data_IF_670126603205
#
_entry.id   IF_670126603205
#
_cell.length_a   1.000
_cell.length_b   1.000
_cell.length_c   1.000
_cell.angle_alpha   90.00
_cell.angle_beta   90.00
_cell.angle_gamma   90.00
#
_symmetry.space_group_name_H-M   'P 1'
#
loop_
_entity.id
_entity.type
_entity.pdbx_description
1 polymer ?
#
# COMPACT_ATOMS: atom_id res chain seq x y z
N UNK A 1 43.42 38.70 31.88
CA UNK A 1 42.09 37.26 31.46
C UNK A 1 40.94 37.82 31.54
N UNK A 2 40.23 37.09 30.61
CA UNK A 2 38.40 38.07 30.18
C UNK A 2 37.68 37.03 30.70
N UNK A 3 37.64 37.52 32.24
CA UNK A 3 36.49 36.59 32.59
C UNK A 3 35.20 36.41 32.38
N UNK A 4 34.92 37.42 31.65
CA UNK A 4 33.51 37.54 31.40
C UNK A 4 33.20 36.36 30.48
N UNK A 5 34.42 36.22 29.13
CA UNK A 5 34.73 35.36 28.36
C UNK A 5 34.48 33.90 28.90
N UNK A 6 34.78 34.03 29.59
CA UNK A 6 35.40 32.02 30.79
C UNK A 6 34.10 32.23 31.08
N UNK A 7 32.96 32.82 32.06
CA UNK A 7 32.24 32.63 32.52
C UNK A 7 30.81 32.32 31.39
N UNK A 8 30.91 33.07 30.11
CA UNK A 8 30.04 32.38 29.31
C UNK A 8 30.05 31.14 28.42
N UNK A 9 31.72 30.69 28.25
CA UNK A 9 31.64 29.65 27.72
C UNK A 9 32.01 28.50 28.31
N UNK A 10 32.06 28.35 29.81
CA UNK A 10 32.07 27.36 30.64
C UNK A 10 30.48 26.60 30.68
N UNK A 11 29.12 26.97 31.18
CA UNK A 11 28.26 26.10 30.52
C UNK A 11 28.01 25.61 29.39
N UNK A 12 28.36 26.63 28.52
CA UNK A 12 28.28 25.89 26.80
C UNK A 12 29.16 24.98 26.90
N UNK A 13 30.06 24.75 27.23
CA UNK A 13 31.61 23.65 26.92
C UNK A 13 30.65 22.28 28.24
N UNK A 14 29.83 22.69 29.08
CA UNK A 14 29.45 21.55 29.85
C UNK A 14 28.24 20.76 28.76
N UNK A 15 27.41 21.62 28.81
CA UNK A 15 26.36 21.32 27.81
C UNK A 15 26.40 20.36 26.63
N UNK A 16 27.53 21.01 25.72
CA UNK A 16 28.42 20.29 24.75
C UNK A 16 28.96 19.00 25.24
N UNK A 17 29.38 18.72 25.93
CA UNK A 17 30.34 17.81 27.18
C UNK A 17 29.27 16.58 27.41
N UNK A 18 27.70 16.71 28.19
CA UNK A 18 27.18 15.76 28.04
C UNK A 18 26.26 15.51 26.93
N UNK A 19 26.17 16.20 26.10
CA UNK A 19 25.37 15.95 24.36
C UNK A 19 26.31 14.92 24.05
N UNK A 20 27.60 15.09 23.69
CA UNK A 20 28.90 14.25 23.37
C UNK A 20 28.97 13.20 23.88
N UNK A 21 28.76 13.32 25.00
CA UNK A 21 28.81 11.61 26.25
C UNK A 21 27.81 10.97 25.85
N UNK A 22 26.52 11.20 25.65
CA UNK A 22 25.27 10.68 25.04
C UNK A 22 25.01 10.39 23.80
N UNK A 23 25.85 10.80 22.94
CA UNK A 23 25.76 10.53 21.51
C UNK A 23 26.82 9.34 21.33
N UNK A 24 27.94 9.50 21.99
CA UNK A 24 29.11 8.60 21.95
C UNK A 24 28.25 7.31 22.84
N UNK A 25 27.79 6.83 23.92
CA UNK A 25 26.97 5.88 24.24
C UNK A 25 25.89 5.74 23.49
N UNK A 26 25.33 6.16 22.69
CA UNK A 26 24.20 5.82 21.56
C UNK A 26 25.17 5.01 20.25
N UNK A 27 26.61 5.40 19.97
CA UNK A 27 27.43 4.93 19.20
C UNK A 27 28.04 3.62 19.61
N UNK A 28 28.65 3.55 21.11
CA UNK A 28 29.58 2.49 21.07
C UNK A 28 28.82 1.46 21.70
N UNK A 29 27.58 1.61 22.50
CA UNK A 29 26.31 0.07 23.26
C UNK A 29 25.76 -0.22 22.08
N UNK A 30 24.74 0.55 21.35
CA UNK A 30 23.96 0.62 20.84
C UNK A 30 24.67 -0.10 18.68
N UNK A 31 25.72 -0.03 18.53
CA UNK A 31 26.23 -0.05 17.72
C UNK A 31 25.74 1.17 16.24
N UNK A 32 25.33 2.25 16.96
CA UNK A 32 24.26 3.09 15.90
C UNK A 32 25.22 4.06 14.77
N UNK A 33 24.92 3.87 13.76
CA UNK A 33 25.98 4.66 12.58
C UNK A 33 26.09 6.29 13.21
N UNK A 34 27.25 6.35 13.12
CA UNK A 34 27.30 8.05 13.45
C UNK A 34 26.99 9.14 13.54
N UNK A 35 26.00 9.45 11.84
CA UNK A 35 25.37 10.70 12.00
C UNK A 35 23.66 10.09 12.54
N UNK A 36 23.08 9.06 13.42
CA UNK A 36 21.89 8.48 13.66
C UNK A 36 22.76 8.54 15.55
N UNK A 37 23.84 8.48 15.38
CA UNK A 37 23.98 8.44 17.21
C UNK A 37 24.08 10.62 17.59
N UNK A 38 24.65 11.12 16.54
CA UNK A 38 24.78 12.75 16.81
C UNK A 38 23.40 12.96 16.08
N UNK A 39 22.66 12.95 15.99
CA UNK A 39 21.39 13.50 15.88
C UNK A 39 20.37 13.74 16.98
N UNK A 40 19.88 14.67 17.63
CA UNK A 40 19.06 15.08 18.43
C UNK A 40 17.72 14.42 18.57
N UNK A 41 17.58 14.09 17.45
CA UNK A 41 16.05 13.89 17.62
C UNK A 41 15.93 12.16 17.35
N UNK A 42 16.44 11.75 17.07
CA UNK A 42 16.99 10.02 17.06
C UNK A 42 17.32 9.57 18.06
N UNK A 43 16.32 8.54 18.62
CA UNK A 43 16.56 8.14 19.73
C UNK A 43 16.58 6.41 19.41
N UNK A 44 17.15 5.89 20.66
CA UNK A 44 17.63 4.19 20.23
C UNK A 44 16.85 3.55 19.80
N UNK A 45 15.03 3.69 20.74
CA UNK A 45 14.25 3.34 20.41
C UNK A 45 13.63 2.87 19.07
N UNK A 46 14.15 4.76 18.16
CA UNK A 46 13.64 4.81 16.22
C UNK A 46 15.16 3.86 16.02
N UNK A 47 16.12 3.61 16.35
CA UNK A 47 17.00 2.86 16.16
C UNK A 47 16.58 1.62 15.50
N UNK A 48 15.75 1.19 16.49
CA UNK A 48 15.57 -0.48 16.74
C UNK A 48 14.70 -0.68 15.74
N UNK A 49 13.76 0.33 15.93
CA UNK A 49 12.40 0.31 15.20
C UNK A 49 13.00 0.35 13.48
N UNK A 50 13.87 1.18 13.15
CA UNK A 50 14.04 1.30 11.79
C UNK A 50 14.74 0.19 11.30
N UNK A 51 16.11 -0.67 12.15
CA UNK A 51 16.57 -1.75 11.59
C UNK A 51 15.23 -3.45 11.72
N UNK A 52 14.94 -3.37 12.82
CA UNK A 52 13.56 -4.48 12.94
C UNK A 52 12.86 -4.06 11.34
N UNK A 53 11.98 -3.00 11.04
CA UNK A 53 11.49 -2.53 9.94
C UNK A 53 12.71 -3.11 8.47
N UNK A 54 13.64 -2.46 8.58
CA UNK A 54 14.69 -3.44 7.17
C UNK A 54 14.69 -4.53 7.30
N UNK A 55 14.93 -5.38 8.52
CA UNK A 55 14.91 -6.89 8.40
C UNK A 55 13.60 -7.80 8.41
N UNK A 56 12.46 -6.68 8.42
CA UNK A 56 11.06 -7.46 8.05
C UNK A 56 10.79 -6.93 6.48
N UNK A 57 11.53 -5.87 6.03
CA UNK A 57 10.95 -5.49 4.95
C UNK A 57 11.55 -6.37 3.49
N UNK A 58 12.01 -7.40 3.72
CA UNK A 58 12.42 -8.57 2.58
C UNK A 58 10.92 -9.87 2.42
N UNK A 59 10.87 -9.52 4.18
CA UNK A 59 9.48 -10.61 3.80
C UNK A 59 8.60 -10.38 4.11
N UNK A 60 7.92 -8.97 4.42
CA UNK A 60 6.69 -8.37 3.61
C UNK A 60 6.74 -8.13 2.12
N UNK A 61 7.95 -8.18 1.84
CA UNK A 61 7.93 -7.75 0.37
C UNK A 61 7.62 -9.10 -0.59
N UNK A 62 7.92 -10.32 0.04
CA UNK A 62 7.38 -11.64 -0.40
C UNK A 62 6.14 -11.65 0.06
N UNK A 63 5.62 -11.67 1.03
CA UNK A 63 4.14 -11.85 1.80
C UNK A 63 3.15 -11.02 0.88
N UNK A 64 3.49 -9.76 0.33
CA UNK A 64 2.99 -9.02 -0.71
C UNK A 64 2.89 -9.56 -2.33
N UNK A 65 4.13 -10.13 -2.33
CA UNK A 65 4.31 -10.74 -3.72
C UNK A 65 3.41 -11.94 -3.86
N UNK A 66 3.95 -12.83 -3.09
CA UNK A 66 2.70 -14.11 -3.02
C UNK A 66 1.18 -13.98 -2.79
N UNK A 67 0.78 -12.84 -1.81
CA UNK A 67 -0.57 -12.32 -2.09
C UNK A 67 -1.19 -11.73 -3.64
N UNK A 68 -0.17 -11.27 -4.23
CA UNK A 68 -0.31 -10.98 -5.62
C UNK A 68 -0.63 -11.72 -6.61
N UNK A 69 0.09 -12.60 -6.53
CA UNK A 69 0.41 -13.55 -7.35
C UNK A 69 -1.24 -14.97 -7.13
N UNK A 70 -1.50 -15.08 -5.80
CA UNK A 70 -2.10 -16.02 -5.54
C UNK A 70 -3.54 -14.96 -6.28
N UNK A 71 -4.05 -13.53 -5.73
CA UNK A 71 -4.59 -12.72 -6.22
C UNK A 71 -5.09 -13.01 -8.38
N UNK A 72 -3.85 -12.80 -8.60
CA UNK A 72 -3.94 -13.30 -10.31
C UNK A 72 -4.02 -14.02 -10.64
N UNK A 73 -3.89 -15.29 -9.88
CA UNK A 73 -3.82 -16.96 -10.04
C UNK A 73 -5.15 -17.40 -9.56
N UNK A 74 -6.44 -17.08 -8.90
CA UNK A 74 -7.17 -16.40 -8.55
C UNK A 74 -8.26 -15.82 -9.71
N UNK A 75 -8.66 -15.00 -10.11
CA UNK A 75 -8.85 -14.54 -11.18
C UNK A 75 -8.77 -14.87 -12.05
N UNK A 76 -7.55 -15.55 -13.01
CA UNK A 76 -7.36 -15.80 -13.67
C UNK A 76 -7.52 -17.43 -13.85
N UNK A 77 -8.08 -17.96 -13.08
CA UNK A 77 -8.75 -19.10 -13.03
C UNK A 77 -10.03 -19.20 -13.20
N UNK A 78 -11.03 -17.84 -12.62
CA UNK A 78 -12.30 -17.85 -12.97
C UNK A 78 -12.38 -17.69 -14.17
N UNK A 79 -11.43 -16.92 -15.00
CA UNK A 79 -11.69 -16.62 -16.01
C UNK A 79 -11.28 -18.17 -17.20
N UNK A 80 -10.15 -18.86 -17.51
CA UNK A 80 -9.79 -20.13 -17.79
C UNK A 80 -11.16 -20.88 -17.58
N UNK A 81 -11.38 -21.10 -16.51
CA UNK A 81 -12.50 -22.39 -16.12
C UNK A 81 -13.93 -21.90 -16.23
N UNK A 82 -14.02 -20.90 -16.66
CA UNK A 82 -15.85 -19.73 -17.09
C UNK A 82 -16.24 -20.34 -15.72
N UNK A 83 -15.57 -20.45 -14.30
CA UNK A 83 -15.90 -20.07 -13.08
C UNK A 83 -16.16 -19.01 -12.23
N UNK A 84 -16.38 -17.48 -12.95
CA UNK A 84 -17.01 -16.62 -13.16
C UNK A 84 -18.11 -16.26 -12.48
N UNK A 85 -18.83 -16.15 -11.15
CA UNK A 85 -19.93 -15.94 -10.81
C UNK A 85 -21.00 -14.71 -11.19
N UNK A 86 -21.93 -14.13 -10.69
CA UNK A 86 -22.88 -13.62 -10.56
C UNK A 86 -22.44 -12.31 -9.96
N UNK A 87 -21.86 -13.27 -8.74
CA UNK A 87 -21.12 -12.35 -7.38
C UNK A 87 -19.97 -11.59 -7.53
N UNK A 88 -19.32 -12.01 -8.13
CA UNK A 88 -17.96 -11.90 -8.68
C UNK A 88 -18.16 -10.44 -9.67
N UNK A 89 -19.30 -10.61 -10.92
CA UNK A 89 -19.84 -9.05 -11.19
C UNK A 89 -20.16 -8.55 -10.55
N UNK A 90 -21.03 -8.58 -9.38
CA UNK A 90 -21.52 -7.23 -8.70
C UNK A 90 -20.61 -6.97 -7.98
N UNK A 91 -19.13 -7.44 -7.60
CA UNK A 91 -18.17 -7.12 -6.53
C UNK A 91 -17.29 -6.33 -7.58
N UNK A 92 -17.04 -6.63 -8.98
CA UNK A 92 -16.44 -5.78 -10.00
C UNK A 92 -17.54 -4.65 -10.19
N UNK A 93 -18.76 -4.54 -10.09
CA UNK A 93 -19.72 -3.32 -10.44
C UNK A 93 -19.61 -2.31 -9.08
N UNK A 94 -19.48 -2.59 -8.12
CA UNK A 94 -18.96 -2.17 -6.93
C UNK A 94 -17.91 -1.28 -6.63
N UNK A 95 -16.66 -1.95 -7.05
CA UNK A 95 -15.40 -1.24 -7.59
C UNK A 95 -15.32 -0.47 -8.72
N UNK A 96 -16.20 -0.53 -9.72
CA UNK A 96 -16.88 0.34 -10.53
C UNK A 96 -17.10 1.85 -10.11
N UNK A 97 -18.50 1.45 -9.04
CA UNK A 97 -19.02 2.90 -8.25
C UNK A 97 -18.53 3.16 -7.57
N UNK A 98 -17.06 2.64 -6.83
CA UNK A 98 -16.57 3.45 -5.64
C UNK A 98 -15.06 4.07 -6.42
N UNK A 99 -15.36 4.17 -7.88
CA UNK A 99 -14.14 4.67 -8.65
C UNK A 99 -12.92 3.89 -8.44
N UNK A 100 -13.05 2.69 -8.39
CA UNK A 100 -11.68 1.86 -8.72
C UNK A 100 -11.51 1.48 -9.75
N UNK A 101 -12.18 1.61 -10.81
CA UNK A 101 -12.08 0.93 -12.42
C UNK A 101 -11.01 1.11 -12.99
N UNK A 102 -9.85 1.32 -12.52
CA UNK A 102 -8.61 0.83 -13.15
C UNK A 102 -7.83 -0.34 -12.97
N UNK A 103 -8.70 -0.73 -11.44
CA UNK A 103 -8.28 -2.00 -10.65
C UNK A 103 -9.38 -3.48 -11.49
N UNK A 104 -10.78 -2.97 -11.61
CA UNK A 104 -11.12 -3.47 -12.34
C UNK A 104 -10.95 -3.92 -13.85
N UNK A 105 -10.18 -3.08 -14.89
CA UNK A 105 -9.38 -3.21 -16.10
C UNK A 105 -8.66 -3.95 -15.70
N UNK A 106 -7.65 -3.90 -15.02
CA UNK A 106 -6.43 -4.70 -14.41
C UNK A 106 -6.96 -6.15 -14.36
N UNK A 107 -7.74 -6.52 -13.73
CA UNK A 107 -8.79 -7.73 -13.45
C UNK A 107 -9.05 -8.46 -14.66
N UNK A 108 -10.19 -7.48 -15.63
CA UNK A 108 -10.07 -7.91 -16.84
C UNK A 108 -8.93 -8.50 -17.91
N UNK A 109 -7.98 -7.71 -17.89
CA UNK A 109 -6.72 -7.45 -18.63
C UNK A 109 -5.95 -9.12 -18.61
N UNK A 110 -6.42 -9.97 -17.28
CA UNK A 110 -5.92 -10.90 -16.88
C UNK A 110 -5.81 -12.17 -18.17
N UNK A 111 -7.20 -11.45 -18.38
CA UNK A 111 -7.61 -12.99 -19.62
C UNK A 111 -8.50 -12.35 -20.98
N UNK A 112 -8.09 -12.65 -22.20
CA UNK A 112 -8.33 -12.49 -23.48
C UNK A 112 -10.39 -12.20 -23.24
N UNK A 113 -10.99 -13.21 -23.11
CA UNK A 113 -12.40 -13.16 -23.27
C UNK A 113 -12.71 -12.65 -21.85
N UNK A 114 -12.16 -12.33 -20.75
CA UNK A 114 -12.61 -11.74 -19.28
C UNK A 114 -13.35 -11.07 -19.82
N UNK A 115 -13.61 -9.52 -20.60
CA UNK A 115 -14.46 -8.73 -21.02
C UNK A 115 -16.06 -9.18 -21.57
N UNK A 116 -15.70 -9.73 -22.12
CA UNK A 116 -16.98 -10.86 -22.81
C UNK A 116 -17.56 -11.55 -21.55
N UNK A 117 -16.94 -11.96 -21.01
CA UNK A 117 -17.83 -13.08 -20.18
C UNK A 117 -18.27 -12.33 -18.81
N UNK A 118 -17.81 -10.85 -18.81
CA UNK A 118 -18.38 -10.05 -17.85
C UNK A 118 -18.91 -9.27 -18.16
N UNK A 119 -19.35 -8.61 -19.50
CA UNK A 119 -20.46 -8.04 -20.14
C UNK A 119 -21.90 -9.38 -20.61
N UNK A 120 -21.19 -10.42 -20.84
CA UNK A 120 -23.06 -11.16 -20.77
C UNK A 120 -23.35 -11.43 -19.71
N UNK A 121 -22.24 -11.72 -18.44
CA UNK A 121 -23.06 -11.83 -17.33
C UNK A 121 -23.65 -10.55 -16.43
N UNK A 122 -23.02 -9.16 -16.92
CA UNK A 122 -23.06 -8.16 -16.32
C UNK A 122 -24.71 -7.49 -17.20
N UNK A 123 -24.58 -7.97 -18.39
CA UNK A 123 -26.51 -7.83 -19.03
C UNK A 123 -27.70 -8.47 -18.99
N UNK A 124 -27.16 -10.03 -18.15
CA UNK A 124 -28.26 -10.86 -17.06
C UNK A 124 -28.59 -10.42 -15.92
N UNK A 125 -27.24 -8.87 -15.10
CA UNK A 125 -27.78 -8.88 -14.00
C UNK A 125 -28.57 -7.71 -14.20
N UNK A 126 -28.63 -6.69 -15.49
CA UNK A 126 -29.13 -5.11 -16.04
C UNK A 126 -29.86 -5.73 -16.91
N UNK A 127 -30.93 -6.16 -17.31
CA UNK A 127 -31.68 -6.65 -18.18
C UNK A 127 -32.06 -5.34 -18.45
N UNK A 128 -31.19 -4.91 -20.26
CA UNK A 128 -32.08 -3.86 -20.64
C UNK A 128 -33.54 -4.15 -20.74
N UNK A 129 -34.26 -3.52 -20.16
CA UNK A 129 -36.11 -3.83 -21.03
C UNK A 129 -36.28 -2.90 -21.82
N UNK A 130 -35.82 -3.76 -22.93
CA UNK A 130 -36.31 -3.32 -24.07
C UNK A 130 -37.64 -3.14 -23.99
N UNK A 131 -38.11 -1.77 -24.03
CA UNK A 131 -39.35 -1.53 -23.65
C UNK A 131 -39.83 -1.34 -25.48
N UNK A 132 -40.26 -2.92 -25.87
CA UNK A 132 -41.52 -3.42 -26.56
C UNK A 132 -42.68 -2.16 -27.18
N UNK A 133 -42.04 -1.38 -27.31
CA UNK A 133 -43.89 -0.04 -27.44
C UNK A 133 -44.71 -0.80 -28.26
N UNK A 134 -45.81 -1.95 -27.54
CA UNK A 134 -46.64 -2.10 -28.16
C UNK A 134 -47.56 -1.30 -28.98
N UNK A 135 -46.91 0.27 -29.74
CA UNK A 135 -47.75 1.17 -30.11
C UNK A 135 -48.16 0.72 -31.70
N UNK A 136 -47.74 -0.29 -32.08
CA UNK A 136 -47.86 -1.00 -33.55
C UNK A 136 -48.53 -2.03 -33.54
N UNK A 137 -49.89 -2.33 -32.69
CA UNK A 137 -51.03 -3.27 -32.92
C UNK A 137 -52.33 -2.01 -32.89
N UNK A 138 -51.97 -1.13 -33.64
CA UNK A 138 -53.67 -0.49 -33.05
C UNK A 138 -54.09 0.31 -34.55
N UNK A 139 -52.74 0.27 -35.60
CA UNK A 139 -53.57 0.68 -36.95
C UNK A 139 -53.34 -0.79 -37.98
N UNK A 140 -53.77 -1.78 -37.49
CA UNK A 140 -53.85 -1.92 -39.46
C UNK A 140 -55.43 -2.68 -38.88
#
# INVERSE_FOLDING_TARGET
MNYTLIALLTPAALIISIYFSKSYKKLSQHQMPFFKAFNPFYNVETYHSDELKKSLQPILSEIETKSMTNFINSWKSKFENNALTIEDVKYLNELIATGNTNQVNGILALHPKAIEIYNTLNETLNPVEEVVSEEELAEV
#
